data_IF_388176871992
#
_entry.id   IF_388176871992
#
_cell.length_a   1.000
_cell.length_b   1.000
_cell.length_c   1.000
_cell.angle_alpha   90.00
_cell.angle_beta   90.00
_cell.angle_gamma   90.00
#
_symmetry.space_group_name_H-M   'P 1'
#
loop_
_entity.id
_entity.type
_entity.pdbx_description
1 polymer ?
#
# COMPACT_ATOMS: atom_id res chain seq x y z
N UNK A 1 -6.15 -5.42 -26.06
CA UNK A 1 -7.47 -5.83 -25.54
C UNK A 1 -8.02 -5.00 -24.62
N UNK A 2 -9.26 -4.54 -25.01
CA UNK A 2 -10.18 -3.23 -24.08
C UNK A 2 -10.02 -3.63 -22.87
N UNK A 3 -9.65 -2.43 -22.35
CA UNK A 3 -10.23 -2.25 -20.64
C UNK A 3 -11.85 -2.23 -20.42
N UNK A 4 -12.25 -3.14 -19.70
CA UNK A 4 -13.88 -3.03 -19.25
C UNK A 4 -14.20 -2.09 -18.65
N UNK A 5 -14.40 -0.65 -19.54
CA UNK A 5 -14.77 -0.13 -18.04
C UNK A 5 -16.09 -0.40 -17.43
N UNK A 6 -15.70 -0.63 -16.49
CA UNK A 6 -16.50 -1.44 -15.23
C UNK A 6 -17.24 -0.37 -14.36
N UNK A 7 -18.51 -0.37 -14.25
CA UNK A 7 -19.26 1.06 -13.61
C UNK A 7 -19.17 0.59 -12.18
N UNK A 8 -18.62 1.35 -11.19
CA UNK A 8 -18.81 1.40 -9.67
C UNK A 8 -19.86 1.95 -9.26
N UNK A 9 -20.80 1.92 -8.59
CA UNK A 9 -21.63 2.18 -7.88
C UNK A 9 -21.27 2.86 -6.56
N UNK A 10 -21.03 4.61 -6.52
CA UNK A 10 -20.35 5.38 -4.91
C UNK A 10 -21.72 6.19 -4.77
N UNK A 11 -21.63 6.85 -3.81
CA UNK A 11 -22.83 7.66 -3.71
C UNK A 11 -22.17 9.14 -3.94
N UNK A 12 -22.85 10.21 -3.70
CA UNK A 12 -23.06 11.59 -4.45
C UNK A 12 -21.83 12.25 -3.87
N UNK A 13 -21.32 12.53 -3.17
CA UNK A 13 -20.59 12.69 -1.79
C UNK A 13 -19.07 11.94 -2.41
N UNK A 14 -18.80 10.78 -2.25
CA UNK A 14 -17.90 10.29 -2.71
C UNK A 14 -17.45 10.67 -4.30
N UNK A 15 -18.56 10.86 -5.29
CA UNK A 15 -17.87 11.46 -5.89
C UNK A 15 -17.39 12.82 -6.90
N UNK A 16 -18.34 13.37 -5.86
CA UNK A 16 -17.91 15.10 -6.04
C UNK A 16 -16.73 15.51 -5.43
N UNK A 17 -16.03 14.97 -4.11
CA UNK A 17 -15.17 14.46 -3.38
C UNK A 17 -14.16 13.79 -4.59
N UNK A 18 -13.72 12.83 -5.38
CA UNK A 18 -13.34 12.31 -6.09
C UNK A 18 -13.02 13.19 -7.47
N UNK A 19 -14.04 13.84 -7.84
CA UNK A 19 -13.93 15.03 -8.83
C UNK A 19 -13.35 16.30 -8.12
N UNK A 20 -13.12 16.77 -7.00
CA UNK A 20 -12.26 17.87 -6.64
C UNK A 20 -10.91 17.30 -5.99
N UNK A 21 -10.19 16.08 -6.01
CA UNK A 21 -9.20 15.67 -6.01
C UNK A 21 -8.52 15.28 -7.22
N UNK A 22 -9.77 15.22 -8.09
CA UNK A 22 -8.62 14.57 -9.63
C UNK A 22 -8.73 16.03 -10.02
N UNK A 23 -9.38 16.70 -10.43
CA UNK A 23 -8.90 18.44 -10.42
C UNK A 23 -7.54 19.08 -9.98
N UNK A 24 -7.82 19.19 -8.62
CA UNK A 24 -6.21 19.50 -8.13
C UNK A 24 -5.21 18.71 -8.43
N UNK A 25 -5.18 17.60 -8.69
CA UNK A 25 -3.70 16.60 -9.32
C UNK A 25 -3.71 16.76 -10.43
N UNK A 26 -4.64 17.91 -11.32
CA UNK A 26 -4.78 17.69 -12.85
C UNK A 26 -4.82 16.09 -13.29
N UNK A 27 -5.50 14.89 -12.71
CA UNK A 27 -5.51 14.07 -13.30
C UNK A 27 -6.79 13.83 -13.58
N UNK A 28 -7.67 12.33 -14.36
CA UNK A 28 -8.90 12.46 -14.50
C UNK A 28 -9.03 11.40 -13.29
N UNK A 29 -10.45 11.47 -13.24
CA UNK A 29 -11.46 10.47 -11.73
C UNK A 29 -10.49 8.65 -11.92
N UNK A 30 -10.43 7.96 -13.18
CA UNK A 30 -9.54 6.83 -13.57
C UNK A 30 -8.89 6.58 -12.97
N UNK A 31 -7.64 7.92 -13.57
CA UNK A 31 -6.30 7.65 -13.00
C UNK A 31 -6.19 8.16 -11.67
N UNK A 32 -6.76 8.60 -10.87
CA UNK A 32 -6.67 8.57 -9.74
C UNK A 32 -6.99 7.31 -8.99
N UNK A 33 -8.42 7.08 -9.28
CA UNK A 33 -9.20 5.48 -8.64
C UNK A 33 -8.23 4.67 -8.58
N UNK A 34 -7.23 4.94 -9.78
CA UNK A 34 -6.44 3.73 -10.55
C UNK A 34 -4.85 3.75 -9.53
N UNK A 35 -4.60 5.04 -8.96
CA UNK A 35 -3.31 5.48 -8.76
C UNK A 35 -3.65 4.99 -6.93
N UNK A 36 -4.65 5.50 -6.44
CA UNK A 36 -5.36 5.66 -5.23
C UNK A 36 -5.73 3.67 -4.86
N UNK A 37 -6.14 2.96 -5.83
CA UNK A 37 -5.77 1.67 -5.46
C UNK A 37 -4.93 0.77 -5.59
N UNK A 38 -3.62 1.27 -6.63
CA UNK A 38 -2.01 0.93 -6.61
C UNK A 38 -1.69 1.42 -4.95
N UNK A 39 -1.75 2.20 -4.81
CA UNK A 39 -1.39 2.93 -3.67
C UNK A 39 -1.17 2.23 -2.14
N UNK A 40 -2.83 1.61 -2.05
CA UNK A 40 -3.46 1.50 -0.88
C UNK A 40 -3.67 -0.12 -0.92
N UNK A 41 -2.55 -0.89 -0.46
CA UNK A 41 -1.88 -2.45 -0.77
C UNK A 41 -3.56 -3.14 -0.01
N UNK A 42 -4.33 -3.94 -0.48
CA UNK A 42 -5.25 -4.88 0.11
C UNK A 42 -3.98 -5.34 1.89
N UNK A 43 -4.95 -5.38 2.68
CA UNK A 43 -4.33 -6.46 4.32
C UNK A 43 -3.76 -7.85 3.24
N UNK A 44 -3.99 -8.23 2.70
CA UNK A 44 -3.65 -9.49 1.65
C UNK A 44 -2.59 -9.67 0.85
N UNK A 45 -2.69 -8.01 0.32
CA UNK A 45 -1.22 -8.08 -0.77
C UNK A 45 -0.43 -7.72 0.26
N UNK A 46 -0.32 -6.51 1.16
CA UNK A 46 0.49 -6.58 2.35
C UNK A 46 1.40 -7.68 2.76
N UNK A 47 0.53 -8.77 3.77
CA UNK A 47 1.02 -9.98 4.01
C UNK A 47 1.44 -10.86 3.00
N UNK A 48 1.09 -11.07 2.03
CA UNK A 48 1.80 -11.78 0.54
C UNK A 48 2.88 -11.07 0.21
N UNK A 49 3.54 -9.64 -0.05
CA UNK A 49 4.33 -8.89 0.07
C UNK A 49 5.63 -9.47 1.32
N UNK A 50 5.06 -9.22 2.53
CA UNK A 50 5.51 -9.60 3.74
C UNK A 50 6.18 -11.12 3.55
N UNK A 51 5.23 -11.95 2.71
CA UNK A 51 5.74 -13.07 2.75
C UNK A 51 7.26 -13.07 1.75
N UNK A 52 6.64 -12.61 0.57
CA UNK A 52 7.69 -12.93 -0.64
C UNK A 52 8.85 -12.73 0.04
N UNK A 53 8.99 -11.16 0.82
CA UNK A 53 9.95 -10.38 1.25
C UNK A 53 10.98 -11.40 2.66
N UNK A 54 10.18 -12.11 3.45
CA UNK A 54 10.43 -13.59 3.77
C UNK A 54 11.43 -14.16 3.48
N UNK A 55 11.16 -14.88 1.94
CA UNK A 55 11.79 -16.38 1.17
C UNK A 55 12.66 -15.31 0.57
N UNK A 56 12.19 -13.94 -0.12
CA UNK A 56 14.02 -13.10 -0.48
C UNK A 56 15.16 -13.32 0.59
N UNK A 57 15.01 -12.57 1.86
CA UNK A 57 15.40 -12.29 3.03
C UNK A 57 15.99 -14.05 2.81
N UNK A 58 15.30 -15.06 3.10
CA UNK A 58 15.93 -16.53 3.23
C UNK A 58 16.75 -16.62 2.20
N UNK A 59 16.39 -17.06 0.78
CA UNK A 59 17.13 -17.26 -0.31
C UNK A 59 18.60 -15.92 -0.19
N UNK A 60 18.67 -14.91 0.36
CA UNK A 60 19.53 -13.86 -0.09
C UNK A 60 20.60 -14.21 1.46
N UNK A 61 20.01 -14.72 2.62
CA UNK A 61 21.05 -14.65 3.88
C UNK A 61 21.01 -16.00 4.28
N UNK A 62 20.37 -17.39 3.61
CA UNK A 62 20.21 -18.72 3.89
C UNK A 62 19.72 -18.95 5.68
N UNK A 63 19.19 -17.75 6.23
CA UNK A 63 18.49 -17.35 7.29
C UNK A 63 16.95 -17.61 7.24
N UNK A 64 16.35 -18.42 8.34
CA UNK A 64 15.15 -18.43 8.21
C UNK A 64 14.65 -17.38 9.25
N UNK A 65 14.06 -16.43 8.84
CA UNK A 65 13.79 -15.33 10.25
C UNK A 65 12.47 -15.95 10.83
N UNK A 66 13.52 -16.01 12.17
CA UNK A 66 12.07 -16.62 12.79
C UNK A 66 11.24 -15.38 13.57
N UNK A 67 10.01 -15.92 14.28
CA UNK A 67 9.23 -14.77 14.83
C UNK A 67 9.41 -13.49 15.49
N UNK A 68 10.38 -14.32 16.65
CA UNK A 68 11.39 -13.32 17.33
C UNK A 68 11.94 -12.14 16.78
N UNK A 69 12.56 -12.78 15.39
CA UNK A 69 13.32 -11.55 15.04
C UNK A 69 12.67 -10.99 13.90
N UNK A 70 11.23 -11.30 13.91
CA UNK A 70 10.61 -10.31 13.33
C UNK A 70 10.09 -9.17 14.20
N UNK A 71 9.50 -9.54 14.99
CA UNK A 71 8.74 -8.56 16.46
C UNK A 71 10.02 -7.69 16.39
N UNK A 72 11.28 -8.11 17.18
CA UNK A 72 12.53 -7.31 17.37
C UNK A 72 12.64 -6.27 16.03
N UNK A 73 12.59 -6.62 14.66
CA UNK A 73 12.58 -5.55 13.82
C UNK A 73 11.64 -4.50 13.74
N UNK A 74 10.26 -4.74 13.75
CA UNK A 74 9.41 -4.09 14.12
C UNK A 74 8.98 -3.27 15.15
N UNK A 75 9.76 -3.68 16.28
CA UNK A 75 9.74 -2.58 17.71
C UNK A 75 11.30 -1.80 16.96
N UNK A 76 12.07 -1.81 16.40
CA UNK A 76 13.29 -1.02 15.74
C UNK A 76 12.72 0.08 14.77
N UNK A 77 11.81 -0.85 14.20
CA UNK A 77 11.23 0.31 13.29
C UNK A 77 10.10 1.16 13.50
N UNK A 78 9.03 0.90 14.75
CA UNK A 78 8.36 1.37 15.19
C UNK A 78 9.40 2.45 16.22
N UNK A 79 10.19 2.34 16.59
CA UNK A 79 11.12 3.63 17.44
C UNK A 79 11.81 4.06 16.56
N UNK A 80 12.56 3.83 15.30
CA UNK A 80 12.82 4.81 14.59
C UNK A 80 12.16 5.74 14.00
N UNK A 81 11.32 4.95 13.40
CA UNK A 81 9.88 6.36 12.85
C UNK A 81 9.38 7.53 13.75
N UNK A 82 9.61 7.20 15.22
CA UNK A 82 9.32 7.67 16.05
C UNK A 82 10.29 8.98 16.46
N UNK A 83 11.50 8.60 15.86
CA UNK A 83 12.65 9.71 15.99
C UNK A 83 12.75 10.85 15.06
N UNK A 84 12.53 10.13 14.20
CA UNK A 84 11.74 11.10 12.63
C UNK A 84 10.86 11.82 12.58
N UNK A 85 10.29 11.71 13.17
CA UNK A 85 9.07 12.80 13.63
C UNK A 85 9.36 13.90 14.13
N UNK A 86 10.29 13.98 15.60
CA UNK A 86 10.17 14.36 16.39
C UNK A 86 11.59 15.45 15.71
N UNK A 87 12.36 15.75 14.56
CA UNK A 87 13.33 16.83 14.33
C UNK A 87 12.91 17.19 13.31
#
# INVERSE_FOLDING_TARGET
MGDQDTSIKTTKDVRDRLKTLASERGTTMNELLSELVTRELTEEEKERRAQQALEEVRQATGVTVSDDARTRARTFLQNLGQEHHAA
#
